data_IF_729955242880
#
_entry.id   IF_729955242880
#
_cell.length_a   1.000
_cell.length_b   1.000
_cell.length_c   1.000
_cell.angle_alpha   90.00
_cell.angle_beta   90.00
_cell.angle_gamma   90.00
#
_symmetry.space_group_name_H-M   'P 1'
#
loop_
_entity.id
_entity.type
_entity.pdbx_description
1 polymer ?
#
# COMPACT_ATOMS: atom_id res chain seq x y z
N UNK A 1 13.73 -0.23 9.65
CA UNK A 1 12.33 -0.58 9.53
C UNK A 1 12.01 0.78 8.87
N UNK A 2 11.23 0.71 7.66
CA UNK A 2 10.24 1.24 6.61
C UNK A 2 9.29 1.25 6.57
N UNK A 3 8.36 2.13 6.41
CA UNK A 3 6.52 1.76 6.69
C UNK A 3 6.09 2.84 6.21
N UNK A 4 5.34 1.67 5.07
CA UNK A 4 5.01 2.13 3.75
C UNK A 4 3.68 1.91 3.69
N UNK A 5 2.88 2.86 3.01
CA UNK A 5 1.38 2.96 3.05
C UNK A 5 1.00 2.87 1.57
N UNK A 6 0.49 1.64 0.98
CA UNK A 6 0.17 1.91 -0.08
C UNK A 6 -1.50 2.00 -0.15
N UNK A 7 -1.63 3.58 -1.03
CA UNK A 7 -2.66 4.13 -1.08
C UNK A 7 -3.40 5.23 -2.04
N UNK A 8 -4.95 4.79 -2.59
CA UNK A 8 -5.53 5.45 -2.94
C UNK A 8 -7.08 5.29 -3.28
N UNK A 9 -7.73 6.74 -2.89
CA UNK A 9 -9.22 6.11 -3.15
C UNK A 9 -9.99 6.21 -3.75
N UNK A 10 -9.77 5.65 -5.33
CA UNK A 10 -10.24 5.28 -6.24
C UNK A 10 -10.11 3.77 -6.24
N UNK A 11 -11.49 2.99 -6.30
CA UNK A 11 -11.30 1.35 -5.84
C UNK A 11 -10.73 0.83 -7.28
N UNK A 12 -10.12 -0.44 -7.59
CA UNK A 12 -9.73 -1.13 -8.86
C UNK A 12 -8.33 -0.41 -9.10
N UNK A 13 -7.78 0.68 -8.65
CA UNK A 13 -6.02 0.86 -8.63
C UNK A 13 -4.97 0.00 -8.60
N UNK A 14 -5.05 -1.22 -8.41
CA UNK A 14 -4.06 -1.75 -7.74
C UNK A 14 -3.68 -1.60 -6.67
N UNK A 15 -4.17 -1.44 -5.82
CA UNK A 15 -3.08 -1.15 -4.38
C UNK A 15 -3.09 -2.69 -4.31
N UNK A 16 -3.94 -3.48 -3.67
CA UNK A 16 -3.47 -5.09 -3.45
C UNK A 16 -2.67 -5.60 -3.98
N UNK A 17 -2.52 -5.22 -5.20
CA UNK A 17 -1.77 -5.62 -6.19
C UNK A 17 -0.62 -5.58 -6.33
N UNK A 18 -0.75 -4.29 -6.02
CA UNK A 18 0.89 -3.80 -5.69
C UNK A 18 1.30 -3.58 -4.22
N UNK A 19 0.73 -3.97 -3.16
CA UNK A 19 0.97 -4.04 -2.17
C UNK A 19 1.80 -6.00 -1.80
N UNK A 20 0.94 -6.77 -2.31
CA UNK A 20 1.29 -8.51 -2.48
C UNK A 20 2.38 -8.27 -3.11
N UNK A 21 2.53 -7.70 -4.75
CA UNK A 21 3.29 -8.06 -5.69
C UNK A 21 4.88 -7.38 -5.06
N UNK A 22 4.78 -5.67 -4.77
CA UNK A 22 5.91 -5.25 -4.43
C UNK A 22 6.49 -5.99 -3.02
N UNK A 23 5.66 -6.26 -2.04
CA UNK A 23 6.11 -7.12 -0.66
C UNK A 23 7.15 -8.65 -1.16
N UNK A 24 6.40 -9.26 -2.70
CA UNK A 24 6.99 -10.55 -2.58
C UNK A 24 8.64 -9.83 -3.57
N UNK A 25 8.21 -8.88 -4.06
CA UNK A 25 9.58 -8.18 -4.63
C UNK A 25 10.55 -8.03 -3.93
N UNK A 26 10.27 -7.15 -3.21
CA UNK A 26 11.76 -6.74 -1.96
C UNK A 26 11.82 -8.31 -1.04
N UNK A 27 11.13 -9.06 -0.67
CA UNK A 27 11.44 -10.45 -0.16
C UNK A 27 12.71 -10.92 -1.12
N UNK A 28 12.37 -11.14 -2.50
CA UNK A 28 13.46 -11.68 -3.59
C UNK A 28 14.85 -10.80 -3.54
N UNK A 29 14.68 -9.79 -2.84
CA UNK A 29 15.74 -8.86 -2.94
C UNK A 29 16.40 -9.06 -1.61
N UNK A 30 16.00 -9.94 -0.26
CA UNK A 30 16.72 -10.19 0.73
C UNK A 30 16.30 -9.28 2.05
N UNK A 31 15.14 -8.50 1.63
CA UNK A 31 13.87 -7.21 2.65
C UNK A 31 13.37 -8.70 3.40
N UNK A 32 13.09 -8.13 4.78
CA UNK A 32 12.27 -9.40 5.65
C UNK A 32 11.00 -7.83 5.52
N UNK A 33 9.65 -8.59 5.74
CA UNK A 33 8.64 -8.06 4.83
C UNK A 33 7.70 -7.94 5.63
N UNK A 34 6.60 -7.69 6.15
CA UNK A 34 5.28 -7.32 6.86
C UNK A 34 4.53 -6.61 6.29
N UNK A 35 3.14 -7.34 5.46
CA UNK A 35 2.26 -6.58 4.91
C UNK A 35 1.40 -7.02 5.68
N UNK A 36 0.41 -5.34 6.00
CA UNK A 36 -0.44 -5.25 6.88
C UNK A 36 -1.95 -4.66 5.93
N UNK A 37 -2.92 -5.83 5.83
CA UNK A 37 -4.09 -5.77 5.33
C UNK A 37 -5.07 -5.46 6.25
N UNK A 38 -5.51 -3.72 5.73
CA UNK A 38 -6.48 -2.79 6.49
C UNK A 38 -7.56 -2.43 5.62
N UNK A 39 -7.85 -3.55 4.16
CA UNK A 39 -9.23 -3.38 3.57
C UNK A 39 -9.89 -3.81 4.69
N UNK A 40 -10.90 -3.89 4.67
CA UNK A 40 -12.13 -4.75 5.29
C UNK A 40 -12.71 -5.72 4.62
N UNK A 41 -12.32 -5.78 3.11
CA UNK A 41 -12.35 -6.52 2.14
C UNK A 41 -11.45 -7.54 2.28
N UNK A 42 -10.28 -8.04 2.69
CA UNK A 42 -9.41 -8.35 3.24
C UNK A 42 -8.83 -9.49 1.83
N UNK A 43 -8.24 -8.12 0.82
CA UNK A 43 -7.96 -9.01 -0.62
C UNK A 43 -6.56 -9.35 -0.46
N UNK A 44 -5.72 -8.61 0.36
CA UNK A 44 -4.33 -9.08 0.43
C UNK A 44 -4.02 -10.42 1.53
N UNK A 45 -5.37 -10.23 2.31
CA UNK A 45 -4.81 -11.98 3.22
C UNK A 45 -5.39 -12.75 2.37
N UNK A 46 -6.81 -13.14 1.50
CA UNK A 46 -6.87 -13.84 0.79
C UNK A 46 -5.76 -14.01 -0.84
N UNK A 47 -5.33 -13.14 -0.74
CA UNK A 47 -4.42 -12.94 -2.18
C UNK A 47 -3.10 -13.65 -1.87
N UNK A 48 -3.22 -13.99 -0.43
CA UNK A 48 -1.58 -14.65 -0.26
C UNK A 48 -1.66 -15.63 0.57
N UNK A 49 -3.61 -16.71 0.82
CA UNK A 49 -4.08 -17.86 0.45
C UNK A 49 -4.24 -18.15 1.99
N UNK A 50 -4.17 -17.06 2.98
CA UNK A 50 -4.63 -17.12 3.85
C UNK A 50 -6.28 -16.55 4.20
N UNK A 51 -7.23 -17.73 5.06
CA UNK A 51 -7.97 -17.49 5.76
C UNK A 51 -8.51 -16.48 6.68
N UNK A 52 -9.39 -15.26 6.00
CA UNK A 52 -10.19 -14.15 6.88
C UNK A 52 -10.80 -14.65 7.93
N UNK A 53 -11.16 -16.03 8.38
CA UNK A 53 -11.65 -16.26 9.63
C UNK A 53 -10.43 -16.98 10.47
N UNK A 54 -9.76 -15.61 11.00
CA UNK A 54 -8.45 -16.03 11.86
C UNK A 54 -8.81 -15.68 13.32
N UNK A 55 -8.24 -16.35 14.41
CA UNK A 55 -8.50 -15.84 16.11
C UNK A 55 -8.40 -14.42 16.31
N UNK A 56 -6.80 -14.26 15.58
CA UNK A 56 -6.22 -12.97 16.11
C UNK A 56 -6.11 -12.11 14.51
N UNK A 57 -6.33 -10.55 14.21
CA UNK A 57 -6.44 -10.24 13.14
C UNK A 57 -5.82 -8.56 13.19
N UNK A 58 -5.23 -7.89 12.18
CA UNK A 58 -5.56 -6.18 12.49
C UNK A 58 -6.86 -5.59 13.17
N UNK A 59 -7.78 -6.21 12.97
CA UNK A 59 -8.88 -5.54 13.85
C UNK A 59 -8.99 -5.74 15.37
N UNK A 60 -8.24 -7.28 15.74
CA UNK A 60 -8.02 -7.43 17.43
C UNK A 60 -6.59 -6.42 17.57
N UNK A 61 -6.16 -6.21 16.86
CA UNK A 61 -5.23 -5.42 17.09
C UNK A 61 -4.92 -3.78 17.56
N UNK A 62 -6.15 -3.16 16.10
CA UNK A 62 -6.57 -1.67 16.39
C UNK A 62 -7.70 -1.57 17.25
N UNK A 63 -8.65 -2.30 17.93
CA UNK A 63 -9.94 -1.86 18.68
C UNK A 63 -9.63 -2.79 19.50
N UNK A 64 -9.32 -3.68 20.12
CA UNK A 64 -8.86 -5.08 20.95
C UNK A 64 -7.49 -4.87 22.11
N UNK A 65 -6.96 -3.79 21.56
CA UNK A 65 -5.29 -4.12 21.80
C UNK A 65 -4.63 -5.17 22.26
N UNK A 66 -4.92 -6.26 21.04
CA UNK A 66 -4.32 -7.58 21.06
C UNK A 66 -3.01 -6.96 20.55
N UNK A 67 -1.94 -8.20 21.17
CA UNK A 67 -0.75 -8.01 20.88
C UNK A 67 -0.48 -7.57 19.03
N UNK A 68 0.91 -7.24 18.65
CA UNK A 68 0.37 -7.71 16.96
C UNK A 68 1.46 -8.58 16.91
N UNK A 69 2.52 -9.68 17.70
CA UNK A 69 2.93 -10.86 17.41
C UNK A 69 1.79 -11.77 17.68
N UNK A 70 0.66 -11.78 18.21
CA UNK A 70 0.09 -12.74 18.23
C UNK A 70 -0.71 -12.93 16.57
N UNK A 71 -0.94 -11.50 15.92
CA UNK A 71 -1.94 -11.65 15.13
C UNK A 71 -0.52 -11.54 13.40
N UNK A 72 0.16 -11.75 13.84
CA UNK A 72 0.80 -11.76 12.45
C UNK A 72 1.18 -13.15 12.47
N UNK A 73 0.94 -13.80 10.53
CA UNK A 73 0.69 -14.88 10.05
C UNK A 73 1.50 -15.30 9.35
N UNK A 74 2.79 -16.62 9.09
CA UNK A 74 3.74 -16.83 8.04
C UNK A 74 2.45 -16.82 6.77
N UNK A 75 3.77 -16.41 5.89
CA UNK A 75 2.87 -16.45 4.31
C UNK A 75 3.30 -17.89 3.77
N UNK A 76 3.40 -18.39 2.75
CA UNK A 76 3.57 -19.02 1.58
C UNK A 76 5.00 -18.64 0.93
N UNK A 77 5.47 -17.28 1.09
CA UNK A 77 6.63 -16.82 0.46
C UNK A 77 7.44 -16.54 2.09
N UNK A 78 8.50 -17.45 1.86
CA UNK A 78 9.80 -17.37 3.10
C UNK A 78 10.25 -16.01 2.97
N UNK A 79 10.21 -15.17 3.98
CA UNK A 79 10.57 -13.47 5.11
C UNK A 79 9.32 -13.35 4.42
N UNK A 80 8.06 -12.67 3.47
CA UNK A 80 6.90 -12.03 3.73
C UNK A 80 6.07 -12.66 4.74
N UNK A 81 5.44 -11.98 5.73
CA UNK A 81 4.38 -12.03 6.59
C UNK A 81 3.30 -11.40 6.60
N UNK A 82 2.32 -11.56 6.90
CA UNK A 82 0.82 -10.75 7.17
C UNK A 82 0.35 -10.44 8.53
N UNK A 83 0.04 -9.54 8.38
CA UNK A 83 -1.11 -9.46 9.71
C UNK A 83 -2.33 -9.46 8.81
N UNK A 84 -3.17 -9.97 9.12
CA UNK A 84 -4.41 -10.44 7.81
C UNK A 84 -5.53 -9.02 8.39
N UNK A 85 -6.29 -9.15 7.31
CA UNK A 85 -7.63 -8.88 7.68
C UNK A 85 -8.44 -10.07 8.43
N UNK A 86 -9.84 -9.27 8.85
CA UNK A 86 -10.84 -9.98 9.22
C UNK A 86 -12.12 -9.82 8.77
N UNK A 87 -13.13 -10.50 8.57
CA UNK A 87 -15.25 -9.74 8.66
C UNK A 87 -14.76 -8.70 9.80
N UNK A 88 -14.53 -8.42 10.97
CA UNK A 88 -15.14 -7.40 11.97
C UNK A 88 -14.57 -6.17 11.51
N UNK A 89 -13.60 -6.27 10.74
CA UNK A 89 -13.19 -4.69 9.99
C UNK A 89 -13.77 -4.23 9.28
N UNK A 90 -14.91 -4.71 8.96
CA UNK A 90 -16.62 -4.07 8.71
C UNK A 90 -16.91 -2.90 9.61
N UNK A 91 -16.77 -3.43 10.87
CA UNK A 91 -17.17 -2.16 12.18
C UNK A 91 -15.84 -1.49 12.46
N UNK A 92 -14.96 -1.98 11.90
CA UNK A 92 -13.94 -1.24 12.63
C UNK A 92 -13.57 0.57 12.62
N UNK A 93 -14.36 1.32 11.55
CA UNK A 93 -14.46 2.70 11.46
C UNK A 93 -15.11 3.02 12.30
N UNK A 94 -16.24 2.85 12.79
CA UNK A 94 -17.14 2.63 13.61
C UNK A 94 -16.78 2.83 15.28
N UNK A 95 -16.24 1.51 15.52
CA UNK A 95 -15.79 1.04 16.88
C UNK A 95 -14.58 1.61 17.21
N UNK A 96 -13.65 2.30 16.20
CA UNK A 96 -12.57 3.33 16.49
C UNK A 96 -12.92 4.89 17.02
N UNK A 97 -14.28 5.30 16.79
CA UNK A 97 -14.38 6.38 17.18
C UNK A 97 -14.42 6.97 18.27
N UNK A 98 -14.86 6.05 19.57
CA UNK A 98 -15.21 6.02 20.83
C UNK A 98 -13.61 5.99 21.47
N UNK A 99 -12.48 5.00 20.60
CA UNK A 99 -11.27 4.86 21.59
C UNK A 99 -10.57 6.45 21.44
N UNK A 100 -9.79 6.47 22.40
CA UNK A 100 -8.40 7.53 22.87
C UNK A 100 -7.42 7.25 22.13
N UNK A 101 -6.88 8.11 21.26
CA UNK A 101 -5.68 7.85 20.32
C UNK A 101 -5.77 7.63 19.12
N UNK A 102 -7.08 6.89 18.21
CA UNK A 102 -7.97 6.48 17.58
C UNK A 102 -6.80 6.48 16.45
N UNK A 103 -5.96 7.14 15.77
CA UNK A 103 -5.20 8.10 14.94
C UNK A 103 -4.46 7.16 14.96
N UNK A 104 -3.95 6.59 16.03
CA UNK A 104 -1.98 6.30 16.17
C UNK A 104 -2.11 4.92 16.88
N UNK A 105 -3.15 4.33 16.75
CA UNK A 105 -3.15 2.67 16.83
C UNK A 105 -2.43 1.59 16.34
N UNK A 106 -2.56 1.50 15.26
CA UNK A 106 -1.75 1.16 14.42
C UNK A 106 -0.28 1.63 14.30
N UNK A 107 0.33 3.04 14.38
CA UNK A 107 1.72 3.51 14.84
C UNK A 107 2.47 2.67 15.79
N UNK A 108 1.31 3.00 17.39
CA UNK A 108 1.78 2.40 18.59
C UNK A 108 2.16 0.80 18.21
N UNK A 109 1.33 0.13 17.55
CA UNK A 109 1.15 -1.55 17.32
C UNK A 109 2.39 -1.98 16.56
N UNK A 110 3.21 -1.16 15.74
CA UNK A 110 4.16 -1.19 14.83
C UNK A 110 5.33 -0.70 16.04
N UNK A 111 5.09 0.08 16.97
CA UNK A 111 6.16 0.59 17.89
C UNK A 111 7.10 -0.08 18.38
N UNK A 112 8.26 -0.39 18.25
CA UNK A 112 9.24 -1.37 18.88
C UNK A 112 9.56 -3.00 17.99
N UNK A 113 8.93 -2.91 16.77
CA UNK A 113 8.88 -4.04 15.73
C UNK A 113 10.04 -4.27 15.12
N UNK A 114 11.08 -5.07 15.38
CA UNK A 114 12.31 -5.38 15.15
C UNK A 114 12.73 -6.41 13.72
N UNK A 115 11.71 -6.97 13.33
CA UNK A 115 11.58 -8.49 13.04
C UNK A 115 11.87 -8.22 11.25
N UNK A 116 11.05 -6.66 10.31
CA UNK A 116 11.12 -6.70 9.74
C UNK A 116 11.82 -5.18 9.25
N UNK A 117 12.27 -5.48 7.76
CA UNK A 117 13.53 -4.11 7.15
C UNK A 117 12.33 -3.45 6.68
N UNK A 118 11.20 -4.09 6.34
CA UNK A 118 9.87 -3.10 5.63
C UNK A 118 8.98 -3.61 6.16
N UNK A 119 7.72 -2.88 6.52
CA UNK A 119 6.23 -2.53 6.64
C UNK A 119 5.43 -2.03 5.42
N UNK A 120 4.56 -3.06 4.79
CA UNK A 120 3.60 -2.53 3.66
C UNK A 120 2.38 -2.05 4.27
N UNK A 121 1.75 -1.31 4.32
CA UNK A 121 0.32 -1.25 4.74
C UNK A 121 -0.62 -1.09 3.01
N UNK A 122 -1.17 -2.41 3.01
CA UNK A 122 -2.58 -2.35 2.28
C UNK A 122 -4.30 -1.06 2.51
N UNK A 123 -4.08 -0.22 1.84
CA UNK A 123 -5.32 0.34 2.63
C UNK A 123 -6.34 0.58 1.54
N UNK A 124 -7.46 0.45 2.25
CA UNK A 124 -8.85 0.53 1.97
C UNK A 124 -9.23 1.94 1.07
N UNK A 125 -10.17 1.79 -0.02
CA UNK A 125 -10.03 2.40 -1.12
C UNK A 125 -11.52 4.21 -0.46
N UNK A 126 -10.94 3.73 0.95
CA UNK A 126 -11.80 5.14 1.91
C UNK A 126 -10.54 6.41 2.06
N UNK A 127 -10.67 7.39 2.96
CA UNK A 127 -10.17 8.02 3.14
C UNK A 127 -10.62 8.42 4.82
N UNK A 128 -11.10 7.31 5.44
CA UNK A 128 -11.63 6.98 6.61
C UNK A 128 -10.34 6.58 7.99
N UNK A 129 -10.78 6.40 8.75
CA UNK A 129 -10.22 6.21 9.66
C UNK A 129 -8.90 5.29 9.56
N UNK A 130 -9.40 4.06 9.06
CA UNK A 130 -8.28 3.07 9.07
C UNK A 130 -7.41 3.30 7.89
N UNK A 131 -7.90 4.49 6.84
CA UNK A 131 -6.58 4.93 6.25
C UNK A 131 -5.77 5.78 6.74
N UNK A 132 -6.56 6.67 7.91
CA UNK A 132 -5.61 8.10 8.61
C UNK A 132 -4.73 7.24 9.62
N UNK A 133 -5.16 5.65 9.81
CA UNK A 133 -4.23 5.33 10.88
C UNK A 133 -2.83 4.65 10.09
N UNK A 134 -3.19 3.96 8.64
CA UNK A 134 -2.05 3.64 8.05
C UNK A 134 -0.93 5.00 7.57
N UNK A 135 -1.64 6.46 7.50
CA UNK A 135 -0.93 6.94 7.10
C UNK A 135 -0.22 7.96 8.33
N UNK A 136 -0.77 7.79 10.04
CA UNK A 136 -0.12 8.03 10.85
C UNK A 136 1.05 7.05 11.07
N UNK A 137 0.89 6.03 11.13
CA UNK A 137 2.03 4.91 10.82
C UNK A 137 3.09 4.56 9.93
N UNK A 138 2.89 5.40 8.81
CA UNK A 138 3.76 5.59 7.63
C UNK A 138 4.85 6.64 7.98
N UNK A 139 6.20 6.02 7.58
CA UNK A 139 7.12 6.72 6.86
C UNK A 139 6.63 7.71 5.51
N UNK A 140 6.05 6.62 4.57
CA UNK A 140 5.97 7.28 3.42
C UNK A 140 4.47 6.82 2.69
N UNK A 141 4.12 7.00 1.41
CA UNK A 141 3.26 7.08 0.61
C UNK A 141 3.65 6.61 -0.63
N UNK A 142 2.90 5.20 -0.78
CA UNK A 142 3.37 4.60 -2.79
C UNK A 142 1.77 4.68 -3.32
N UNK A 143 1.68 5.41 -4.26
CA UNK A 143 0.65 6.05 -4.78
C UNK A 143 0.03 5.40 -5.92
N UNK A 144 -0.33 4.01 -5.93
CA UNK A 144 -1.22 3.35 -7.46
C UNK A 144 -2.00 4.45 -8.01
N UNK A 145 -1.85 4.70 -9.33
CA UNK A 145 -2.75 5.80 -9.95
C UNK A 145 -2.98 4.54 -11.44
N UNK A 146 -4.07 3.99 -11.75
CA UNK A 146 -4.37 3.37 -12.90
C UNK A 146 -4.94 4.92 -14.30
N UNK A 147 -4.13 4.80 -15.05
CA UNK A 147 -3.59 6.00 -16.16
C UNK A 147 -5.65 6.25 -16.73
N UNK A 148 -6.42 6.62 -16.11
CA UNK A 148 -8.02 6.64 -16.36
C UNK A 148 -8.44 8.31 -16.34
N UNK A 149 -9.00 8.92 -17.07
CA UNK A 149 -9.35 10.19 -16.97
C UNK A 149 -9.68 11.24 -15.86
N UNK A 150 -10.28 10.42 -14.84
CA UNK A 150 -10.71 10.83 -13.26
C UNK A 150 -8.95 10.47 -12.37
N UNK A 151 -7.97 10.23 -12.82
CA UNK A 151 -6.48 9.64 -11.97
C UNK A 151 -6.47 11.03 -11.61
N UNK A 152 -6.45 12.37 -11.84
CA UNK A 152 -5.68 13.54 -11.19
C UNK A 152 -6.41 13.98 -9.94
N UNK A 153 -7.84 13.84 -10.33
CA UNK A 153 -8.93 15.00 -9.56
C UNK A 153 -8.99 13.69 -8.30
N UNK A 154 -8.55 12.13 -8.06
CA UNK A 154 -8.62 11.31 -7.18
C UNK A 154 -7.14 11.77 -6.56
N UNK A 155 -6.28 12.07 -7.16
CA UNK A 155 -4.72 12.24 -6.78
C UNK A 155 -4.41 13.46 -6.17
N UNK A 156 -5.60 14.50 -6.66
CA UNK A 156 -5.12 16.00 -5.65
C UNK A 156 -6.04 15.68 -4.51
N UNK A 157 -7.03 14.93 -4.03
CA UNK A 157 -8.03 14.87 -3.16
C UNK A 157 -7.07 13.93 -1.82
N UNK A 158 -6.10 12.98 -2.40
CA UNK A 158 -5.45 12.15 -1.68
C UNK A 158 -4.13 12.59 -0.85
N UNK A 159 -3.14 13.75 -2.05
CA UNK A 159 -2.25 14.71 -1.55
C UNK A 159 -2.61 15.64 -0.62
N UNK A 160 -4.11 16.10 -0.70
CA UNK A 160 -4.71 17.18 0.11
C UNK A 160 -4.25 16.36 1.74
N UNK A 161 -5.15 15.04 1.73
CA UNK A 161 -5.19 14.26 2.97
C UNK A 161 -4.22 14.29 3.71
N UNK A 162 -3.08 13.33 2.71
CA UNK A 162 -1.68 13.19 3.30
C UNK A 162 -0.90 14.31 3.67
N UNK A 163 -1.02 15.99 3.04
CA UNK A 163 -1.01 16.72 3.64
C UNK A 163 -1.65 17.46 5.25
N UNK A 164 -2.85 17.22 5.10
CA UNK A 164 -3.42 17.34 6.04
C UNK A 164 -2.95 16.28 7.19
N UNK A 165 -2.70 15.25 7.20
CA UNK A 165 -2.18 14.13 8.28
C UNK A 165 -0.50 15.04 8.38
N UNK A 166 0.22 15.27 7.68
CA UNK A 166 1.37 15.64 7.52
C UNK A 166 1.56 16.94 8.85
N UNK A 167 0.60 17.57 8.76
CA UNK A 167 0.66 18.74 9.36
C UNK A 167 0.35 18.82 10.74
N UNK A 168 -0.58 17.73 11.33
CA UNK A 168 -1.57 17.39 12.22
C UNK A 168 -1.38 16.18 13.18
N UNK A 169 -0.95 15.56 12.34
CA UNK A 169 -0.80 14.31 13.28
C UNK A 169 0.85 13.44 12.91
N UNK A 170 1.38 13.51 11.52
CA UNK A 170 2.48 12.44 11.11
C UNK A 170 3.49 14.12 10.64
N UNK A 171 4.15 14.25 10.71
CA UNK A 171 5.47 15.81 10.69
C UNK A 171 6.15 14.50 9.15
N UNK A 172 6.43 13.21 9.47
CA UNK A 172 7.05 12.93 8.50
C UNK A 172 7.16 12.45 7.35
N UNK A 173 5.54 12.28 7.30
CA UNK A 173 4.76 11.33 6.40
C UNK A 173 5.59 12.19 4.89
N UNK A 174 5.96 11.44 3.88
CA UNK A 174 5.93 11.78 2.50
C UNK A 174 5.26 11.04 1.57
N UNK A 175 5.09 11.67 -0.02
CA UNK A 175 4.70 10.97 -0.75
C UNK A 175 6.30 10.47 -1.65
N UNK A 176 6.26 9.03 -1.35
CA UNK A 176 7.69 8.30 -1.69
C UNK A 176 7.59 8.27 -3.59
N UNK A 177 6.25 7.93 -4.33
CA UNK A 177 6.34 7.54 -5.48
C UNK A 177 4.73 7.73 -6.11
N UNK A 178 4.49 8.04 -7.14
CA UNK A 178 3.32 7.80 -7.85
C UNK A 178 3.52 6.68 -8.57
N UNK A 179 2.69 5.44 -8.56
CA UNK A 179 2.82 4.40 -9.87
C UNK A 179 1.88 3.99 -10.65
N UNK A 180 2.44 4.71 -11.50
CA UNK A 180 1.64 4.45 -13.05
C UNK A 180 1.20 2.61 -13.01
N UNK A 181 -0.01 2.08 -13.19
CA UNK A 181 -0.77 1.04 -13.08
C UNK A 181 -1.65 0.79 -14.60
N UNK A 182 -1.74 -0.35 -14.24
CA UNK A 182 -3.02 -0.72 -16.07
C UNK A 182 -2.29 -0.20 -17.52
N UNK A 183 -1.03 0.14 -17.21
CA UNK A 183 -0.59 0.87 -18.52
C UNK A 183 -0.83 -0.25 -19.58
N UNK A 184 -1.69 0.65 -20.25
CA UNK A 184 -1.52 0.23 -22.17
C UNK A 184 -1.64 1.09 -22.89
N UNK A 185 -0.24 0.79 -23.87
CA UNK A 185 0.07 1.65 -24.89
C UNK A 185 -0.61 1.76 -25.99
N UNK A 186 -1.31 0.94 -26.28
CA UNK A 186 -2.66 0.89 -26.43
C UNK A 186 -4.00 1.55 -26.90
N UNK A 187 -3.53 1.95 -25.68
CA UNK A 187 -5.10 3.18 -25.68
C UNK A 187 -4.28 4.36 -25.98
N UNK A 188 -4.85 5.59 -26.41
CA UNK A 188 -4.37 6.62 -26.76
C UNK A 188 -4.92 7.58 -25.05
N UNK A 189 -6.22 7.48 -24.82
CA UNK A 189 -6.38 7.84 -23.37
C UNK A 189 -5.60 7.75 -22.08
N UNK A 190 -4.72 6.47 -21.97
CA UNK A 190 -4.36 6.10 -21.13
C UNK A 190 -2.67 6.68 -21.56
N UNK A 191 -2.14 6.72 -22.47
CA UNK A 191 -1.41 7.47 -22.82
C UNK A 191 -1.27 9.20 -22.22
N UNK A 192 -2.48 9.84 -22.94
CA UNK A 192 -2.36 11.43 -22.49
C UNK A 192 -2.00 11.43 -20.94
N UNK A 193 -2.92 10.50 -20.06
CA UNK A 193 -3.15 10.67 -19.08
C UNK A 193 -2.11 10.46 -18.05
N UNK A 194 -0.96 9.50 -18.34
CA UNK A 194 -0.10 9.27 -18.13
C UNK A 194 0.82 10.30 -18.37
N UNK A 195 0.95 11.41 -19.50
CA UNK A 195 1.99 12.21 -19.91
C UNK A 195 1.47 13.25 -18.95
N UNK A 196 -0.13 13.89 -18.53
CA UNK A 196 -0.49 14.64 -17.89
C UNK A 196 -0.22 14.82 -16.34
N UNK A 197 0.08 13.36 -15.73
CA UNK A 197 0.51 13.09 -14.55
C UNK A 197 2.09 13.55 -14.21
N UNK A 198 3.02 12.62 -15.43
CA UNK A 198 4.03 12.88 -15.77
C UNK A 198 4.20 14.73 -15.44
N UNK A 199 3.35 15.36 -16.24
CA UNK A 199 3.98 16.57 -16.58
C UNK A 199 3.56 17.36 -15.42
N UNK A 200 2.45 17.17 -14.50
CA UNK A 200 2.30 17.50 -12.49
C UNK A 200 3.04 17.29 -11.70
N UNK A 201 3.98 15.86 -11.66
CA UNK A 201 4.27 15.48 -11.00
C UNK A 201 5.71 14.62 -11.23
N UNK A 202 6.15 15.32 -12.08
CA UNK A 202 7.62 14.79 -12.81
C UNK A 202 8.54 14.29 -11.64
N UNK A 203 9.21 14.26 -10.31
CA UNK A 203 9.48 14.00 -9.55
C UNK A 203 9.03 12.69 -8.60
N UNK A 204 7.80 12.81 -8.35
CA UNK A 204 6.89 11.93 -8.12
C UNK A 204 6.63 10.55 -8.46
N UNK A 205 6.25 10.92 -9.94
CA UNK A 205 6.14 9.34 -10.70
C UNK A 205 7.10 8.72 -10.79
N UNK A 206 7.03 7.57 -10.56
CA UNK A 206 7.76 6.20 -10.61
C UNK A 206 8.25 6.21 -12.20
N UNK A 207 9.93 5.89 -12.53
CA UNK A 207 10.22 5.09 -13.65
C UNK A 207 9.45 4.09 -14.07
N UNK A 208 9.19 3.23 -13.44
CA UNK A 208 8.77 1.94 -13.53
C UNK A 208 7.14 1.94 -13.66
N UNK A 209 6.43 1.52 -14.54
CA UNK A 209 4.89 1.40 -14.83
C UNK A 209 4.78 0.08 -15.04
N UNK A 210 3.93 -0.44 -14.26
CA UNK A 210 2.92 -1.48 -14.03
C UNK A 210 1.92 -1.80 -15.14
N UNK A 211 2.36 -3.06 -15.76
CA UNK A 211 1.32 -3.09 -17.50
C UNK A 211 0.07 -3.63 -17.11
N UNK A 212 -1.15 -3.37 -17.92
CA UNK A 212 -2.14 -4.19 -17.50
C UNK A 212 -2.11 -5.87 -17.98
N UNK A 213 -1.92 -6.72 -17.70
CA UNK A 213 -1.94 -7.94 -17.58
C UNK A 213 -2.90 -9.49 -16.40
N UNK A 214 -3.53 -9.93 -17.43
CA UNK A 214 -4.53 -10.96 -17.07
C UNK A 214 -3.96 -11.51 -15.52
N UNK A 215 -2.75 -12.45 -15.92
CA UNK A 215 -1.87 -13.24 -14.65
C UNK A 215 -1.95 -12.39 -13.43
N UNK A 216 -2.14 -10.84 -13.53
CA UNK A 216 -2.25 -10.05 -12.38
C UNK A 216 -3.57 -10.38 -11.04
N UNK A 217 -4.75 -10.44 -12.45
CA UNK A 217 -5.22 -10.36 -11.48
C UNK A 217 -6.30 -12.19 -11.28
N UNK A 218 -5.10 -13.04 -11.87
CA UNK A 218 -5.54 -14.31 -12.04
C UNK A 218 -4.82 -15.04 -10.50
N UNK A 219 -3.49 -14.36 -10.35
CA UNK A 219 -2.60 -14.56 -9.32
C UNK A 219 -3.12 -15.04 -8.00
N UNK A 220 -3.89 -13.64 -7.61
CA UNK A 220 -4.63 -13.95 -5.87
C UNK A 220 -5.75 -14.99 -5.99
N UNK A 221 -6.30 -15.36 -7.20
CA UNK A 221 -7.35 -16.50 -7.49
C UNK A 221 -6.48 -18.09 -6.58
N UNK A 222 -5.35 -18.08 -7.17
CA UNK A 222 -4.25 -18.65 -6.08
C UNK A 222 -3.63 -18.87 -5.13
N UNK A 223 -3.98 -18.13 -4.37
CA UNK A 223 -3.48 -16.90 -2.73
C UNK A 223 -1.88 -17.34 -3.32
N UNK A 224 -1.06 -16.37 -4.47
CA UNK A 224 0.04 -16.32 -4.98
C UNK A 224 0.34 -15.30 -5.34
N UNK A 225 1.47 -14.16 -5.28
CA UNK A 225 2.20 -13.05 -5.61
C UNK A 225 2.42 -13.28 -6.93
N UNK A 226 2.18 -12.72 -7.89
CA UNK A 226 2.49 -12.65 -9.64
C UNK A 226 4.16 -12.99 -9.62
N UNK A 227 5.09 -12.77 -8.77
CA UNK A 227 6.07 -13.24 -8.56
C UNK A 227 6.66 -14.92 -8.48
N UNK A 228 5.73 -15.26 -7.86
CA UNK A 228 5.54 -16.74 -7.50
C UNK A 228 4.35 -17.26 -8.52
N UNK A 229 3.47 -16.97 -9.03
CA UNK A 229 2.48 -17.26 -9.54
C UNK A 229 2.70 -17.48 -10.94
N UNK A 230 3.93 -16.91 -12.02
CA UNK A 230 4.04 -16.12 -13.20
C UNK A 230 5.39 -15.35 -13.34
N UNK A 231 6.77 -15.88 -12.62
CA UNK A 231 7.95 -15.23 -12.47
C UNK A 231 8.16 -14.54 -13.61
N UNK A 232 8.15 -15.54 -15.06
CA UNK A 232 8.44 -14.99 -16.17
C UNK A 232 7.79 -13.88 -16.73
N UNK A 233 6.65 -13.69 -16.18
CA UNK A 233 5.73 -12.56 -17.29
C UNK A 233 6.68 -10.92 -16.88
N UNK A 234 5.93 -10.08 -17.71
CA UNK A 234 6.41 -8.80 -17.90
C UNK A 234 5.88 -8.03 -15.88
N UNK A 235 4.86 -8.51 -15.71
CA UNK A 235 3.69 -7.76 -15.05
C UNK A 235 5.31 -8.44 -13.45
N UNK A 236 5.62 -9.73 -13.31
CA UNK A 236 6.42 -9.80 -11.93
C UNK A 236 8.04 -9.04 -12.11
N UNK A 237 8.34 -9.05 -13.75
CA UNK A 237 9.66 -7.97 -14.03
C UNK A 237 8.86 -6.14 -13.45
N UNK A 238 8.31 -5.82 -14.01
CA UNK A 238 8.20 -4.44 -13.66
C UNK A 238 7.97 -4.20 -12.10
N UNK A 239 7.10 -5.82 -11.48
CA UNK A 239 7.61 -5.41 -9.82
C UNK A 239 8.83 -5.51 -8.92
N UNK A 240 9.69 -6.30 -9.61
CA UNK A 240 11.45 -6.12 -9.28
C UNK A 240 11.67 -5.15 -9.88
N UNK A 241 11.61 -4.29 -10.49
CA UNK A 241 12.23 -3.33 -11.87
C UNK A 241 11.38 -2.07 -10.28
N UNK A 242 10.72 -2.06 -9.62
CA UNK A 242 9.51 -1.01 -8.74
C UNK A 242 10.32 -1.39 -7.61
N UNK A 243 10.36 -2.52 -7.07
CA UNK A 243 10.98 -3.24 -5.88
C UNK A 243 12.62 -2.14 -5.57
N UNK A 244 13.34 -2.50 -6.68
CA UNK A 244 14.49 -1.55 -6.80
C UNK A 244 14.78 -0.09 -6.89
N UNK A 245 13.51 0.30 -7.13
CA UNK A 245 13.28 1.50 -7.55
C UNK A 245 12.84 2.57 -6.33
N UNK A 246 12.01 1.76 -5.76
CA UNK A 246 11.65 2.08 -3.99
C UNK A 246 12.40 2.26 -3.14
N UNK A 247 13.27 0.73 -3.33
CA UNK A 247 14.52 0.85 -2.27
C UNK A 247 15.56 1.78 -2.21
N UNK A 248 15.77 2.36 -3.55
CA UNK A 248 16.91 3.45 -4.05
C UNK A 248 16.08 4.68 -3.59
N UNK A 249 14.81 5.07 -3.59
CA UNK A 249 14.53 6.28 -3.10
C UNK A 249 14.12 6.17 -1.38
N UNK A 250 14.11 5.49 -0.54
CA UNK A 250 13.91 5.00 0.83
C UNK A 250 15.38 5.52 1.13
N UNK A 251 16.56 4.96 0.44
CA UNK A 251 17.70 5.15 0.91
C UNK A 251 18.22 6.36 0.86
N UNK A 252 17.79 6.63 0.03
CA UNK A 252 18.18 8.58 -0.77
C UNK A 252 17.19 9.33 -0.14
N UNK A 253 16.09 9.00 1.01
CA UNK A 253 15.00 10.15 1.30
C UNK A 253 15.80 11.47 1.64
N UNK A 254 15.43 12.18 0.57
CA UNK A 254 15.40 13.88 0.37
C UNK A 254 13.61 14.38 0.73
N UNK A 255 13.44 15.29 1.87
CA UNK A 255 11.99 15.15 1.94
C UNK A 255 11.63 16.69 0.80
N UNK A 256 10.53 16.37 0.11
CA UNK A 256 9.97 16.88 -0.85
C UNK A 256 9.46 17.48 -0.62
N UNK A 257 9.37 18.92 -0.73
CA UNK A 257 8.34 19.70 -0.24
C UNK A 257 7.25 19.66 -1.17
N UNK A 258 6.09 19.19 -0.86
CA UNK A 258 5.00 19.42 -1.85
C UNK A 258 4.51 20.82 -1.57
N UNK A 259 4.75 21.44 -2.86
CA UNK A 259 4.76 22.89 -3.67
C UNK A 259 3.31 23.13 -3.40
N UNK A 260 2.73 23.71 -2.91
CA UNK A 260 1.22 24.30 -2.59
C UNK A 260 0.18 24.03 -4.38
N UNK A 261 -0.58 23.13 -4.45
CA UNK A 261 -1.22 23.24 -5.69
C UNK A 261 -1.90 24.36 -5.34
N UNK A 262 -1.50 25.48 -6.12
CA UNK A 262 -2.28 26.67 -5.94
C UNK A 262 -3.65 26.64 -6.72
N UNK A 263 -4.56 26.92 -6.19
CA UNK A 263 -5.80 27.58 -6.35
C UNK A 263 -6.21 27.76 -7.43
#
# INVERSE_FOLDING_TARGET
MNVLAISNQKGGVGKTTTAISLAAALVEKGSRVLLVDLDPQGNATSGLGISKEQPHSVYGVLVRDELLADAIQPTAVAGLDLLPSAPEMAGAEVELVPLLAREFRLRDALQGEKGYDTVLIDCPPSLGLLTVNALVAADAVLVPVQCEYYALEGLAQLLSTIDAVRVRLNAKLEVLAIVLTMEDRRNRLSMQVTEEVIRHFPELVARVRIPRAVRLAEAPSHGQPINVYDPGSRAARAYGDLAQEISMRLASRIPIALGGVGA
#
